data_IF_461094595311
#
_entry.id   IF_461094595311
#
_cell.length_a   1.000
_cell.length_b   1.000
_cell.length_c   1.000
_cell.angle_alpha   90.00
_cell.angle_beta   90.00
_cell.angle_gamma   90.00
#
_symmetry.space_group_name_H-M   'P 1'
#
loop_
_entity.id
_entity.type
_entity.pdbx_description
1 polymer ?
#
# COMPACT_ATOMS: atom_id res chain seq x y z
N UNK A 1 9.40 -1.96 15.90
CA UNK A 1 9.88 -3.07 14.96
C UNK A 1 10.69 -3.89 16.07
N UNK A 2 10.72 -4.74 16.35
CA UNK A 2 11.93 -5.61 17.00
C UNK A 2 12.91 -6.00 16.49
N UNK A 3 14.37 -6.40 16.89
CA UNK A 3 15.23 -6.27 15.99
C UNK A 3 15.29 -8.26 16.64
N UNK A 4 15.92 -8.95 15.50
CA UNK A 4 15.68 -10.46 15.34
C UNK A 4 16.57 -10.90 16.07
N UNK A 5 17.81 -10.02 16.90
CA UNK A 5 19.13 -11.01 17.50
C UNK A 5 19.16 -10.53 19.11
N UNK A 6 18.46 -9.09 19.59
CA UNK A 6 18.48 -8.89 20.59
C UNK A 6 16.99 -7.93 21.10
N UNK A 7 15.92 -8.23 20.54
CA UNK A 7 14.09 -8.17 20.75
C UNK A 7 14.34 -6.46 21.34
N UNK A 8 15.54 -5.99 21.14
CA UNK A 8 15.38 -4.66 21.42
C UNK A 8 14.29 -3.78 20.22
N UNK A 9 13.87 -2.62 20.90
CA UNK A 9 13.08 -2.03 19.54
C UNK A 9 13.83 -1.17 18.32
N UNK A 10 13.96 -1.62 17.36
CA UNK A 10 14.39 -0.78 16.29
C UNK A 10 14.33 0.95 16.37
N UNK A 11 15.05 1.82 16.68
CA UNK A 11 15.04 2.73 16.05
C UNK A 11 14.93 3.51 15.25
N UNK A 12 13.95 4.20 14.38
CA UNK A 12 13.45 5.06 13.05
C UNK A 12 14.66 5.93 12.92
N UNK A 13 15.68 5.90 12.18
CA UNK A 13 16.95 7.05 11.83
C UNK A 13 16.59 7.13 10.45
N UNK A 14 16.70 8.73 10.70
CA UNK A 14 16.66 9.44 9.57
C UNK A 14 18.16 9.08 8.88
N UNK A 15 18.37 9.06 7.49
CA UNK A 15 19.53 9.00 6.33
C UNK A 15 19.38 10.30 5.58
N UNK A 16 20.90 10.69 5.16
CA UNK A 16 21.54 11.32 3.58
C UNK A 16 20.73 11.60 2.69
N UNK A 17 20.42 10.56 2.51
CA UNK A 17 19.38 9.97 1.11
C UNK A 17 18.44 8.54 1.27
N UNK A 18 17.52 9.01 0.90
CA UNK A 18 16.40 7.97 0.79
C UNK A 18 15.11 8.41 2.25
N UNK A 19 14.42 7.18 2.40
CA UNK A 19 13.90 6.79 3.37
C UNK A 19 14.73 6.81 5.18
N UNK A 20 13.71 6.62 6.35
CA UNK A 20 14.37 6.61 7.16
C UNK A 20 14.60 5.39 7.21
N UNK A 21 15.39 4.55 8.04
CA UNK A 21 16.12 3.31 8.17
C UNK A 21 16.04 2.96 9.96
N UNK A 22 15.52 1.97 10.26
CA UNK A 22 15.21 0.81 11.35
C UNK A 22 16.35 -0.03 11.57
N UNK A 23 16.97 1.01 12.51
CA UNK A 23 18.36 0.11 13.36
C UNK A 23 18.42 -0.23 14.22
N UNK A 24 18.87 -1.39 15.15
CA UNK A 24 19.26 -1.83 16.44
C UNK A 24 20.27 -0.82 16.94
N UNK A 25 19.32 -0.36 17.78
CA UNK A 25 20.76 0.32 19.17
C UNK A 25 21.73 -0.64 19.37
N UNK A 26 21.73 -1.94 19.65
CA UNK A 26 22.59 -2.38 19.89
C UNK A 26 23.59 -2.90 19.13
N UNK A 27 23.12 -2.23 17.66
CA UNK A 27 24.37 -2.73 16.57
C UNK A 27 24.27 -3.92 15.67
N UNK A 28 23.10 -5.01 15.82
CA UNK A 28 23.07 -6.27 15.42
C UNK A 28 22.82 -6.01 13.41
N UNK A 29 22.13 -4.89 13.66
CA UNK A 29 21.15 -5.09 11.97
C UNK A 29 20.83 -3.57 11.87
N UNK A 30 20.24 -3.48 10.73
CA UNK A 30 18.92 -2.91 10.01
C UNK A 30 17.84 -3.52 9.12
N UNK A 31 16.74 -3.18 9.92
CA UNK A 31 15.46 -3.22 8.50
C UNK A 31 15.12 -2.30 7.40
N UNK A 32 14.97 -3.06 6.34
CA UNK A 32 14.52 -2.07 5.35
C UNK A 32 13.32 -2.66 4.79
N UNK A 33 11.90 -1.77 4.78
CA UNK A 33 10.81 -1.98 4.26
C UNK A 33 11.20 -2.41 2.59
N UNK A 34 9.84 -2.61 2.76
CA UNK A 34 9.83 -3.20 0.81
C UNK A 34 10.52 -1.92 0.05
N UNK A 35 11.32 -2.16 -0.94
CA UNK A 35 11.98 -1.34 -1.96
C UNK A 35 12.77 -0.29 -1.37
N UNK A 36 12.85 -0.16 -0.03
CA UNK A 36 14.10 0.83 0.52
C UNK A 36 15.59 0.55 -0.12
N UNK A 37 15.81 -0.75 0.10
CA UNK A 37 16.97 -1.10 -0.50
C UNK A 37 17.59 -0.55 -1.68
N UNK A 38 16.59 0.15 -2.28
CA UNK A 38 17.12 0.52 -3.76
C UNK A 38 17.12 2.04 -3.85
N UNK A 39 16.81 2.65 -2.59
CA UNK A 39 17.30 4.10 -2.52
C UNK A 39 18.99 3.89 -1.87
N UNK A 40 19.77 3.03 -1.30
CA UNK A 40 21.03 2.45 -0.57
C UNK A 40 21.58 1.48 -1.56
N UNK A 41 21.52 0.76 -2.50
CA UNK A 41 22.50 0.29 -3.25
C UNK A 41 22.39 0.75 -5.20
N UNK A 42 23.17 1.13 -5.30
CA UNK A 42 23.68 1.69 -6.43
C UNK A 42 23.28 1.23 -8.11
N UNK A 43 23.82 -0.07 -8.00
CA UNK A 43 23.24 -1.16 -8.98
C UNK A 43 22.05 -2.10 -8.39
N UNK A 44 21.26 -1.68 -7.46
CA UNK A 44 20.39 -2.67 -7.53
C UNK A 44 19.79 -3.51 -8.36
N UNK A 45 19.49 -3.58 -9.46
CA UNK A 45 18.92 -4.29 -10.52
C UNK A 45 20.13 -5.60 -10.52
N UNK A 46 21.09 -5.20 -11.01
CA UNK A 46 22.45 -6.52 -10.71
C UNK A 46 22.20 -7.17 -9.26
N UNK A 47 21.59 -6.51 -8.05
CA UNK A 47 21.92 -7.06 -7.01
C UNK A 47 20.51 -7.96 -7.04
N UNK A 48 19.34 -7.37 -7.28
CA UNK A 48 18.11 -8.18 -7.64
C UNK A 48 18.33 -9.14 -8.65
N UNK A 49 18.99 -9.33 -9.48
CA UNK A 49 19.32 -10.38 -10.62
C UNK A 49 20.34 -11.39 -9.64
N UNK A 50 20.91 -11.38 -8.99
CA UNK A 50 22.06 -12.19 -8.16
C UNK A 50 20.72 -12.68 -7.06
N UNK A 51 19.62 -11.72 -6.66
CA UNK A 51 18.89 -12.54 -5.19
C UNK A 51 17.86 -13.56 -5.59
N UNK A 52 18.14 -13.73 -7.72
CA UNK A 52 16.94 -15.11 -7.92
C UNK A 52 17.85 -16.02 -8.68
N UNK A 53 18.83 -15.61 -8.84
CA UNK A 53 20.03 -16.75 -9.85
C UNK A 53 21.06 -17.29 -8.72
N UNK A 54 21.27 -16.97 -7.07
CA UNK A 54 21.92 -17.75 -6.54
C UNK A 54 20.70 -18.97 -6.30
N UNK A 55 21.16 -20.50 -7.08
CA UNK A 55 20.63 -21.51 -6.94
C UNK A 55 20.98 -22.13 -5.35
N UNK A 56 20.89 -21.46 -4.58
CA UNK A 56 21.02 -21.67 -3.10
C UNK A 56 19.52 -21.83 -2.75
N UNK A 57 19.07 -23.31 -1.85
CA UNK A 57 18.10 -23.44 -1.49
C UNK A 57 17.40 -22.08 -0.48
N UNK A 58 16.71 -21.22 -0.64
CA UNK A 58 16.18 -20.13 0.47
C UNK A 58 15.93 -20.96 1.87
N UNK A 59 16.62 -20.71 2.83
CA UNK A 59 16.43 -21.96 4.30
C UNK A 59 15.50 -20.59 4.73
N UNK A 60 14.48 -21.25 5.26
CA UNK A 60 13.16 -20.84 6.14
C UNK A 60 13.91 -20.71 7.75
N UNK A 61 14.16 -20.01 8.20
CA UNK A 61 14.86 -19.48 9.53
C UNK A 61 13.72 -19.53 10.45
N UNK A 62 14.08 -20.09 11.44
CA UNK A 62 12.98 -19.36 12.92
C UNK A 62 12.86 -18.51 13.05
N UNK A 63 13.63 -17.41 12.52
CA UNK A 63 13.05 -16.01 12.99
C UNK A 63 11.73 -15.67 11.97
N UNK A 64 11.38 -14.31 12.85
CA UNK A 64 10.23 -14.20 12.49
C UNK A 64 10.28 -12.38 11.95
N UNK A 65 9.48 -12.13 11.19
CA UNK A 65 9.62 -10.83 10.37
C UNK A 65 8.91 -9.58 11.42
N UNK A 66 9.24 -8.64 12.00
CA UNK A 66 9.42 -7.74 12.86
C UNK A 66 7.89 -6.80 12.53
N UNK A 67 7.60 -7.13 11.25
CA UNK A 67 6.91 -6.09 10.90
C UNK A 67 5.01 -7.30 10.55
N UNK A 68 5.25 -8.29 10.06
CA UNK A 68 4.25 -9.17 9.94
C UNK A 68 4.57 -10.21 10.90
N UNK A 69 5.10 -10.61 11.75
CA UNK A 69 5.60 -12.04 12.62
C UNK A 69 5.26 -13.02 11.65
N UNK A 70 5.54 -13.21 10.13
CA UNK A 70 5.96 -14.34 9.49
C UNK A 70 6.96 -14.96 9.31
N UNK A 71 7.61 -16.03 9.34
CA UNK A 71 8.80 -16.59 9.19
C UNK A 71 9.57 -16.09 7.74
N UNK A 72 11.03 -16.16 8.12
CA UNK A 72 11.80 -14.85 7.29
C UNK A 72 12.42 -16.21 6.49
N UNK A 73 12.88 -15.92 5.18
CA UNK A 73 13.62 -16.79 4.38
C UNK A 73 15.52 -15.79 4.44
N UNK A 74 16.36 -16.83 4.48
CA UNK A 74 17.49 -16.39 4.92
C UNK A 74 18.36 -16.77 3.28
N UNK A 75 19.12 -15.67 2.53
CA UNK A 75 20.25 -16.04 1.47
C UNK A 75 21.37 -15.29 2.02
N UNK A 76 22.47 -15.84 1.04
CA UNK A 76 23.63 -14.94 1.35
C UNK A 76 23.87 -14.85 -0.41
N UNK A 77 24.17 -13.44 -0.36
CA UNK A 77 24.37 -12.43 -1.87
C UNK A 77 25.57 -12.17 -1.59
N UNK A 78 26.93 -12.05 -2.59
CA UNK A 78 28.08 -11.39 -2.18
C UNK A 78 28.73 -11.51 -0.76
N UNK A 79 28.59 -12.62 -0.03
CA UNK A 79 29.20 -12.74 1.17
C UNK A 79 28.35 -11.88 2.31
N UNK A 80 27.43 -11.04 2.13
CA UNK A 80 26.04 -10.81 2.73
C UNK A 80 24.77 -11.50 2.92
N UNK A 81 24.81 -11.82 4.27
CA UNK A 81 23.58 -12.85 4.62
C UNK A 81 22.53 -11.45 4.77
N UNK A 82 21.38 -12.26 3.76
CA UNK A 82 19.78 -11.43 4.49
C UNK A 82 18.80 -12.43 4.65
N UNK A 83 18.36 -11.71 5.47
CA UNK A 83 16.89 -12.48 6.18
C UNK A 83 15.48 -11.19 5.36
N UNK A 84 14.67 -12.31 4.45
CA UNK A 84 13.64 -11.60 3.59
C UNK A 84 12.14 -12.12 3.94
N UNK A 85 11.35 -10.79 3.98
CA UNK A 85 10.01 -11.69 4.27
C UNK A 85 8.74 -12.03 2.95
N UNK A 86 8.86 -12.87 2.82
CA UNK A 86 7.78 -13.11 1.50
C UNK A 86 6.12 -12.56 1.79
N UNK A 87 5.80 -11.72 2.52
CA UNK A 87 4.56 -11.28 3.20
C UNK A 87 4.92 -9.76 2.59
N UNK A 88 5.56 -8.97 3.40
CA UNK A 88 5.90 -7.24 3.22
C UNK A 88 7.11 -7.15 2.54
N UNK A 89 7.87 -8.06 2.01
CA UNK A 89 8.58 -7.75 1.25
C UNK A 89 10.05 -6.99 1.48
N UNK A 90 10.48 -6.77 3.11
CA UNK A 90 11.56 -6.25 3.65
C UNK A 90 12.71 -7.20 3.64
N UNK A 91 13.92 -6.56 4.63
CA UNK A 91 15.22 -7.25 4.43
C UNK A 91 15.20 -7.16 5.95
N UNK A 92 15.83 -7.83 6.65
CA UNK A 92 16.97 -7.87 7.53
C UNK A 92 18.51 -7.81 6.89
N UNK A 93 19.28 -7.14 7.05
CA UNK A 93 20.67 -6.99 7.13
C UNK A 93 21.35 -6.89 8.31
N UNK A 94 21.97 -7.81 8.48
CA UNK A 94 23.34 -7.94 9.77
C UNK A 94 24.47 -6.75 9.61
N UNK A 95 25.54 -6.39 10.88
CA UNK A 95 25.88 -4.94 10.85
C UNK A 95 26.75 -5.19 9.43
N UNK A 96 26.53 -3.69 8.91
CA UNK A 96 27.64 -3.80 7.42
C UNK A 96 27.09 -3.99 6.16
N UNK A 97 26.58 -5.03 6.92
CA UNK A 97 25.30 -5.57 5.62
C UNK A 97 25.19 -4.76 4.47
N UNK A 98 24.36 -3.33 4.87
CA UNK A 98 24.49 -2.76 3.74
C UNK A 98 25.21 -1.57 2.83
N UNK A 99 26.03 -1.12 3.38
CA UNK A 99 27.57 -0.99 3.17
C UNK A 99 28.08 -1.71 2.22
N UNK A 100 28.14 -3.13 2.55
CA UNK A 100 28.56 -4.06 1.36
C UNK A 100 27.91 -4.68 -0.01
N UNK A 101 27.18 -3.99 0.51
CA UNK A 101 26.09 -4.50 -0.93
C UNK A 101 26.15 -3.34 -1.57
N UNK A 102 25.67 -2.36 -0.99
CA UNK A 102 26.36 -0.93 -2.23
C UNK A 102 28.26 -0.87 -2.08
N UNK A 103 29.02 -1.32 -2.23
CA UNK A 103 30.17 -0.89 -2.22
C UNK A 103 30.13 -2.40 -3.76
N UNK A 104 29.85 -3.66 -3.52
CA UNK A 104 29.60 -4.83 -4.21
C UNK A 104 29.20 -4.64 -5.63
N UNK A 105 28.06 -3.77 -5.26
CA UNK A 105 27.21 -3.33 -6.54
C UNK A 105 27.07 -1.99 -6.52
N UNK A 106 28.04 -1.31 -6.96
CA UNK A 106 28.13 0.11 -7.00
C UNK A 106 27.94 0.37 -8.45
N UNK A 107 27.21 1.71 -8.76
CA UNK A 107 26.80 2.01 -10.11
C UNK A 107 28.13 3.50 -11.04
N UNK A 108 27.66 3.75 -12.06
CA UNK A 108 28.15 4.86 -12.64
C UNK A 108 27.81 5.75 -12.17
N UNK A 109 26.56 6.13 -12.55
CA UNK A 109 25.28 7.30 -12.20
C UNK A 109 25.73 8.36 -11.23
N UNK A 110 25.64 7.72 -9.87
CA UNK A 110 25.19 8.35 -8.78
C UNK A 110 26.11 7.70 -7.74
N UNK A 111 26.78 8.67 -6.91
CA UNK A 111 27.51 7.78 -5.42
C UNK A 111 26.81 8.14 -4.16
N UNK A 112 25.73 6.60 -4.04
CA UNK A 112 25.14 6.60 -2.83
C UNK A 112 25.99 6.39 -1.51
N UNK A 113 26.11 7.64 -0.65
CA UNK A 113 26.68 7.54 0.91
C UNK A 113 26.03 6.65 1.58
N UNK A 114 26.42 6.05 2.47
CA UNK A 114 25.72 5.03 3.93
C UNK A 114 26.89 4.72 4.48
N UNK A 115 26.67 5.99 5.81
CA UNK A 115 27.59 5.03 6.89
C UNK A 115 26.61 5.14 7.77
N UNK A 116 26.80 3.62 7.68
CA UNK A 116 26.45 2.55 8.86
C UNK A 116 26.80 2.40 9.63
N UNK A 117 28.12 3.43 10.33
CA UNK A 117 28.43 3.14 11.97
C UNK A 117 28.24 4.81 11.99
N UNK A 118 28.02 5.84 11.35
CA UNK A 118 27.21 6.51 12.03
C UNK A 118 25.73 7.08 12.35
N UNK A 119 24.81 5.70 11.97
CA UNK A 119 23.96 5.07 11.96
C UNK A 119 23.38 4.75 13.25
N UNK A 120 24.53 3.81 13.49
CA UNK A 120 24.71 2.99 14.99
C UNK A 120 25.14 4.10 15.95
N UNK A 121 25.86 5.00 15.75
CA UNK A 121 26.38 5.94 16.94
C UNK A 121 25.14 6.40 16.71
N UNK A 122 24.27 7.23 16.04
CA UNK A 122 22.44 7.86 16.25
C UNK A 122 22.38 6.99 16.86
N UNK A 123 22.33 5.79 16.98
CA UNK A 123 20.92 4.76 17.45
C UNK A 123 21.06 4.87 19.29
N UNK A 124 22.29 4.28 19.52
CA UNK A 124 22.75 4.59 20.55
C UNK A 124 22.52 5.94 21.31
N UNK A 125 22.94 6.98 20.68
CA UNK A 125 23.00 8.21 21.19
C UNK A 125 21.63 8.60 21.59
N UNK A 126 20.63 8.30 20.69
CA UNK A 126 19.08 8.49 20.96
C UNK A 126 18.91 8.14 21.91
N UNK A 127 19.32 6.13 22.06
CA UNK A 127 18.58 5.36 23.09
C UNK A 127 19.48 5.79 24.71
N UNK A 128 20.51 6.64 24.66
CA UNK A 128 20.65 7.31 26.15
C UNK A 128 19.73 8.89 26.42
N UNK A 129 19.75 9.49 25.41
CA UNK A 129 18.40 10.35 25.40
C UNK A 129 17.01 9.91 26.16
N UNK A 130 16.58 8.83 25.64
CA UNK A 130 15.35 8.15 25.90
C UNK A 130 15.71 7.58 27.61
N UNK A 131 16.68 7.70 28.03
CA UNK A 131 16.39 7.02 29.31
C UNK A 131 16.03 7.94 30.24
N UNK A 132 14.97 7.69 31.44
CA UNK A 132 14.02 8.36 31.67
C UNK A 132 14.18 10.01 32.62
N UNK A 133 14.21 11.00 31.66
CA UNK A 133 13.43 12.18 32.26
C UNK A 133 12.27 11.93 32.50
N UNK A 134 11.57 12.09 33.94
CA UNK A 134 10.44 12.04 34.34
C UNK A 134 8.99 12.06 33.66
N UNK A 135 8.61 11.11 33.00
CA UNK A 135 7.44 10.88 32.20
C UNK A 135 5.87 11.46 33.27
N UNK A 136 5.36 12.64 33.56
CA UNK A 136 4.81 12.46 34.65
C UNK A 136 3.72 14.87 34.00
N UNK A 137 4.32 14.82 32.35
CA UNK A 137 3.16 16.30 32.36
C UNK A 137 2.45 16.10 31.57
N UNK A 138 2.93 15.36 30.23
CA UNK A 138 2.68 15.84 28.40
C UNK A 138 1.68 14.77 28.01
N UNK A 139 1.22 13.55 28.47
CA UNK A 139 -0.11 12.23 27.85
C UNK A 139 -1.51 13.27 28.61
N UNK A 140 -1.56 13.86 28.83
CA UNK A 140 -2.92 14.75 28.78
C UNK A 140 -3.59 15.99 27.66
N UNK A 141 -3.03 15.30 26.74
CA UNK A 141 -3.79 15.93 25.77
C UNK A 141 -4.50 15.04 25.02
N UNK A 142 -6.15 15.46 25.53
CA UNK A 142 -6.98 15.23 25.13
C UNK A 142 -7.10 14.33 24.03
N UNK A 143 -6.96 12.54 24.38
CA UNK A 143 -8.21 12.20 23.00
C UNK A 143 -9.26 12.43 22.97
N UNK A 144 -9.89 13.59 22.15
CA UNK A 144 -11.27 13.37 21.92
C UNK A 144 -11.65 12.42 21.11
N UNK A 145 -12.61 11.70 21.62
CA UNK A 145 -13.57 10.86 20.90
C UNK A 145 -14.20 10.86 19.67
N UNK A 146 -13.21 11.35 18.87
CA UNK A 146 -13.78 11.43 17.48
C UNK A 146 -14.70 10.23 17.12
N UNK A 147 -16.27 10.74 17.12
CA UNK A 147 -17.18 9.77 16.63
C UNK A 147 -17.74 8.95 17.77
N UNK A 148 -17.83 9.23 18.88
CA UNK A 148 -18.72 8.43 19.56
C UNK A 148 -20.04 8.79 19.79
N UNK A 149 -20.40 10.37 20.23
CA UNK A 149 -21.49 10.38 20.02
C UNK A 149 -22.30 10.36 18.91
N UNK A 150 -21.65 10.17 17.69
CA UNK A 150 -22.39 9.08 16.28
C UNK A 150 -23.07 7.57 16.89
N UNK A 151 -22.00 6.72 17.22
CA UNK A 151 -22.37 5.67 17.80
C UNK A 151 -23.79 5.49 18.81
N UNK A 152 -23.56 6.91 19.68
CA UNK A 152 -24.88 6.62 20.41
C UNK A 152 -25.98 7.48 20.08
N UNK A 153 -26.15 8.19 18.83
CA UNK A 153 -26.96 8.51 18.51
C UNK A 153 -27.36 7.74 17.13
N UNK A 154 -26.79 7.19 16.70
CA UNK A 154 -27.21 5.30 15.60
C UNK A 154 -27.97 4.21 16.12
N UNK A 155 -26.94 4.33 17.51
CA UNK A 155 -28.16 3.22 18.41
C UNK A 155 -28.91 3.68 18.95
N UNK A 156 -29.49 4.84 19.60
CA UNK A 156 -30.44 5.54 20.25
C UNK A 156 -31.40 5.43 19.37
N UNK A 157 -31.58 6.12 17.75
CA UNK A 157 -32.12 6.27 16.98
C UNK A 157 -32.53 4.51 16.52
N UNK A 158 -31.87 3.57 16.12
CA UNK A 158 -31.88 2.11 16.55
C UNK A 158 -32.69 1.70 17.64
N UNK A 159 -32.47 1.69 18.33
CA UNK A 159 -33.43 1.52 19.74
C UNK A 159 -34.86 2.29 19.71
N UNK A 160 -34.74 3.35 19.77
CA UNK A 160 -36.03 4.11 19.47
C UNK A 160 -37.00 2.77 18.28
N UNK A 161 -36.37 3.31 17.02
CA UNK A 161 -37.24 2.51 16.08
C UNK A 161 -37.59 0.89 16.50
N UNK A 162 -36.62 0.16 17.17
CA UNK A 162 -36.83 -1.29 17.79
C UNK A 162 -37.82 -1.32 18.91
N UNK A 163 -37.62 0.13 19.39
CA UNK A 163 -39.28 0.41 20.62
C UNK A 163 -40.13 0.65 20.27
N UNK A 164 -40.21 1.37 18.87
CA UNK A 164 -41.62 2.14 18.55
C UNK A 164 -42.15 0.64 17.39
N UNK A 165 -41.41 -0.16 17.11
CA UNK A 165 -41.81 -1.37 16.38
C UNK A 165 -42.20 -2.95 17.46
N UNK A 166 -41.53 -2.27 18.65
CA UNK A 166 -42.24 -3.19 20.22
C UNK A 166 -43.15 -2.82 20.76
N UNK A 167 -43.31 -1.53 20.50
CA UNK A 167 -44.52 -0.89 21.37
C UNK A 167 -46.49 -1.06 20.33
N UNK A 168 -45.57 -1.50 18.86
CA UNK A 168 -46.69 -1.04 17.60
C UNK A 168 -46.68 -2.87 17.48
N UNK A 169 -46.17 -3.80 17.78
CA UNK A 169 -45.97 -4.88 17.99
C UNK A 169 -47.25 -5.52 19.66
N UNK A 170 -46.61 -4.89 20.57
CA UNK A 170 -47.42 -4.97 21.53
C UNK A 170 -48.64 -4.93 21.44
N UNK A 171 -49.39 -3.42 20.94
CA UNK A 171 -50.29 -2.99 21.18
C UNK A 171 -51.23 -3.55 19.89
N UNK A 172 -50.84 -4.28 18.94
CA UNK A 172 -51.28 -5.30 17.87
C UNK A 172 -51.61 -6.49 18.62
N UNK A 173 -50.99 -7.27 19.76
CA UNK A 173 -50.78 -8.28 20.18
C UNK A 173 -51.94 -8.22 21.45
N UNK A 174 -51.99 -7.04 22.06
CA UNK A 174 -52.93 -6.76 23.01
C UNK A 174 -54.44 -6.64 22.44
N UNK A 175 -54.93 -6.34 21.25
CA UNK A 175 -55.94 -5.70 20.26
C UNK A 175 -56.79 -7.13 19.81
N UNK A 176 -55.65 -7.91 19.17
CA UNK A 176 -56.26 -9.00 18.33
C UNK A 176 -55.79 -10.58 19.05
N UNK A 177 -56.74 -11.21 19.91
CA UNK A 177 -56.93 -12.38 20.17
C UNK A 177 -57.42 -12.96 18.83
N UNK A 178 -56.77 -13.44 17.83
CA UNK A 178 -56.93 -13.98 16.51
C UNK A 178 -56.13 -14.11 15.75
N UNK A 179 -55.00 -14.92 15.42
CA UNK A 179 -54.17 -15.54 14.84
C UNK A 179 -52.73 -15.26 14.45
N UNK A 180 -52.31 -16.13 14.51
CA UNK A 180 -50.73 -16.01 14.52
C UNK A 180 -50.29 -16.25 12.92
N UNK A 181 -49.87 -15.07 12.24
CA UNK A 181 -49.80 -14.83 11.48
C UNK A 181 -47.73 -15.22 11.05
N UNK A 182 -47.26 -16.25 10.47
CA UNK A 182 -45.88 -15.74 10.95
C UNK A 182 -45.08 -14.61 10.36
N UNK A 183 -44.27 -14.20 11.37
CA UNK A 183 -43.77 -12.73 10.96
C UNK A 183 -43.58 -12.47 9.31
N UNK A 184 -44.54 -11.65 8.88
CA UNK A 184 -44.74 -11.21 7.75
C UNK A 184 -43.47 -11.13 6.62
N UNK A 185 -43.37 -11.96 5.67
CA UNK A 185 -41.64 -12.20 4.80
C UNK A 185 -41.40 -10.30 4.11
N UNK A 186 -42.57 -9.68 4.79
CA UNK A 186 -42.85 -8.25 4.33
C UNK A 186 -41.99 -7.23 5.60
N UNK A 187 -41.93 -7.89 6.66
CA UNK A 187 -41.04 -6.80 7.85
C UNK A 187 -39.84 -7.03 7.82
N UNK A 188 -39.43 -8.02 6.97
CA UNK A 188 -38.57 -8.39 6.49
C UNK A 188 -37.67 -7.79 5.52
N UNK A 189 -38.54 -7.28 4.08
CA UNK A 189 -37.99 -7.01 3.60
C UNK A 189 -37.76 -5.23 3.61
N UNK A 190 -38.76 -4.93 4.02
CA UNK A 190 -39.06 -3.13 4.62
C UNK A 190 -37.48 -3.15 5.78
N UNK A 191 -36.97 -4.01 6.78
CA UNK A 191 -35.83 -3.98 7.51
C UNK A 191 -34.65 -3.84 6.48
N UNK A 192 -35.20 -4.69 5.92
CA UNK A 192 -33.63 -5.37 4.66
C UNK A 192 -33.49 -4.23 3.58
N UNK A 193 -34.41 -3.41 3.42
CA UNK A 193 -34.24 -1.95 2.42
C UNK A 193 -33.62 -1.00 3.55
N UNK A 194 -34.21 -0.97 4.95
CA UNK A 194 -33.93 0.28 5.61
C UNK A 194 -32.38 -0.02 5.60
N UNK A 195 -32.07 -1.43 6.48
CA UNK A 195 -30.38 -1.76 6.83
C UNK A 195 -29.74 -1.02 5.54
N UNK A 196 -29.86 -2.18 4.21
CA UNK A 196 -29.28 -1.89 2.82
C UNK A 196 -29.30 -0.54 2.77
N UNK A 197 -29.89 0.59 2.59
CA UNK A 197 -30.42 1.92 2.09
C UNK A 197 -28.99 2.82 3.22
N UNK A 198 -28.92 2.46 4.62
CA UNK A 198 -28.32 3.16 5.40
C UNK A 198 -27.34 2.70 5.25
N UNK A 199 -26.92 1.41 5.27
CA UNK A 199 -25.51 0.81 4.50
C UNK A 199 -24.89 1.44 3.32
N UNK A 200 -25.91 1.63 2.39
CA UNK A 200 -24.84 2.32 0.73
C UNK A 200 -24.85 4.07 1.25
N UNK A 201 -25.39 4.83 2.13
CA UNK A 201 -25.44 6.23 2.48
C UNK A 201 -24.38 6.21 3.44
N UNK A 202 -24.01 5.21 4.14
CA UNK A 202 -22.66 5.29 4.78
C UNK A 202 -21.12 5.09 3.98
N UNK A 203 -21.58 3.90 3.23
CA UNK A 203 -20.81 4.01 2.03
C UNK A 203 -20.50 5.49 1.11
N UNK A 204 -21.28 5.62 0.55
CA UNK A 204 -21.78 6.96 0.07
C UNK A 204 -21.08 8.19 0.75
N UNK A 205 -20.96 8.48 2.19
CA UNK A 205 -20.29 9.32 3.24
C UNK A 205 -19.00 8.95 3.16
N UNK A 206 -18.58 7.71 3.59
CA UNK A 206 -16.72 7.09 3.60
C UNK A 206 -16.26 7.67 1.94
N UNK A 207 -16.88 7.59 0.97
CA UNK A 207 -16.28 8.08 -0.43
C UNK A 207 -16.31 9.34 -0.29
N UNK A 208 -17.39 9.91 0.46
CA UNK A 208 -17.50 11.50 0.17
C UNK A 208 -16.12 12.13 1.10
N UNK A 209 -15.76 11.85 2.27
CA UNK A 209 -14.58 12.01 3.17
C UNK A 209 -13.44 11.94 2.25
N UNK A 210 -13.11 11.01 1.48
CA UNK A 210 -11.89 11.06 1.18
C UNK A 210 -12.38 11.23 -0.08
N UNK A 211 -13.02 11.96 -0.72
CA UNK A 211 -13.06 13.02 -1.60
C UNK A 211 -12.23 14.27 -1.08
N UNK A 212 -12.91 14.16 0.03
CA UNK A 212 -12.67 15.90 0.79
C UNK A 212 -11.39 15.77 1.12
N UNK A 213 -10.80 14.91 1.23
CA UNK A 213 -8.80 14.63 1.80
C UNK A 213 -8.28 15.51 0.65
N UNK A 214 -8.78 14.36 -0.30
CA UNK A 214 -8.00 14.96 -1.71
C UNK A 214 -8.52 16.23 -2.16
N UNK A 215 -9.44 16.94 -2.10
CA UNK A 215 -9.74 18.34 -2.91
C UNK A 215 -9.10 19.38 -1.74
N UNK A 216 -8.95 19.10 -0.67
CA UNK A 216 -8.22 19.95 0.70
C UNK A 216 -7.41 20.32 0.55
N UNK A 217 -6.35 19.27 -0.79
CA UNK A 217 -4.69 19.57 -0.65
C UNK A 217 -4.71 19.93 -2.18
N UNK A 218 -4.62 21.65 -2.69
CA UNK A 218 -4.02 22.11 -3.31
C UNK A 218 -3.04 21.60 -4.30
N UNK A 219 -3.37 20.73 -5.48
CA UNK A 219 -1.77 20.91 -6.37
C UNK A 219 -0.41 21.84 -6.23
N UNK A 220 0.69 21.13 -5.35
CA UNK A 220 1.40 22.22 -5.29
C UNK A 220 2.48 22.18 -7.33
N UNK A 221 2.91 23.01 -7.24
CA UNK A 221 4.16 23.16 -8.57
C UNK A 221 5.60 22.85 -7.46
N UNK A 222 6.26 22.08 -8.12
CA UNK A 222 7.30 21.39 -7.89
C UNK A 222 8.36 22.54 -7.49
N UNK A 223 8.56 23.47 -8.07
CA UNK A 223 9.34 24.27 -7.84
C UNK A 223 9.11 24.70 -6.11
N UNK A 224 7.80 24.63 -5.56
CA UNK A 224 7.89 25.62 -4.13
C UNK A 224 6.94 24.38 -3.31
N UNK A 225 7.66 22.83 -3.66
CA UNK A 225 7.09 21.86 -2.69
C UNK A 225 7.82 22.17 -1.09
N UNK A 226 6.70 22.38 -0.23
CA UNK A 226 7.15 22.34 1.75
C UNK A 226 7.14 21.13 1.56
N UNK A 227 8.49 20.78 2.96
CA UNK A 227 8.23 19.17 3.40
C UNK A 227 6.78 19.20 4.43
N UNK A 228 6.36 17.71 3.76
CA UNK A 228 5.18 17.43 4.34
C UNK A 228 4.16 16.56 3.36
N UNK A 229 2.67 16.69 3.38
CA UNK A 229 2.11 15.78 2.67
C UNK A 229 2.33 16.74 1.54
N UNK A 230 2.15 16.39 -0.09
CA UNK A 230 2.09 17.35 -0.89
C UNK A 230 1.28 16.43 -1.99
N UNK A 231 0.65 16.96 -2.73
CA UNK A 231 -0.06 16.66 -3.95
C UNK A 231 0.59 17.23 -5.21
N UNK A 232 1.42 16.77 -6.36
CA UNK A 232 1.58 16.92 -7.46
C UNK A 232 1.33 16.03 -8.70
N UNK A 233 1.18 16.96 -10.04
CA UNK A 233 0.51 16.18 -11.24
C UNK A 233 1.77 16.96 -11.98
N UNK A 234 2.36 15.54 -13.11
CA UNK A 234 3.12 16.09 -14.33
C UNK A 234 3.57 15.15 -14.77
N UNK A 235 4.13 15.12 -15.62
CA UNK A 235 5.19 14.01 -16.90
C UNK A 235 6.03 13.38 -16.17
N UNK A 236 6.30 12.22 -16.25
CA UNK A 236 7.27 10.98 -15.94
C UNK A 236 8.04 10.92 -16.48
N UNK A 237 9.80 10.81 -15.81
CA UNK A 237 10.81 11.09 -16.65
C UNK A 237 11.71 9.51 -15.72
N UNK A 238 12.46 9.32 -16.31
CA UNK A 238 13.22 8.17 -16.13
C UNK A 238 14.56 8.22 -15.10
N UNK A 239 14.95 7.63 -14.43
CA UNK A 239 16.22 7.94 -13.24
C UNK A 239 17.22 6.94 -14.22
N UNK A 240 17.69 7.50 -15.10
CA UNK A 240 18.90 6.78 -15.80
C UNK A 240 17.84 5.77 -17.03
N UNK A 241 18.40 4.76 -17.15
CA UNK A 241 17.74 4.28 -17.88
C UNK A 241 16.59 3.60 -17.75
N UNK A 242 15.53 3.10 -18.69
CA UNK A 242 13.89 2.77 -18.25
C UNK A 242 14.17 1.26 -18.39
N UNK A 243 13.09 0.94 -17.40
CA UNK A 243 13.11 -0.66 -17.16
C UNK A 243 11.80 -1.63 -18.47
N UNK A 244 12.54 -2.51 -18.36
CA UNK A 244 11.60 -3.75 -19.20
C UNK A 244 10.68 -4.13 -18.62
N UNK A 245 9.64 -4.15 -19.17
CA UNK A 245 8.40 -5.09 -18.35
C UNK A 245 8.27 -6.42 -18.18
N UNK A 246 7.83 -7.64 -17.34
CA UNK A 246 8.14 -8.17 -16.60
C UNK A 246 7.79 -9.20 -17.81
N UNK A 247 6.46 -9.03 -18.42
CA UNK A 247 5.36 -9.80 -19.28
C UNK A 247 5.36 -9.50 -21.00
N UNK A 248 5.43 -8.20 -21.37
CA UNK A 248 5.38 -8.02 -22.32
C UNK A 248 6.81 -7.11 -22.98
N UNK A 249 7.43 -6.67 -22.00
CA UNK A 249 8.51 -6.44 -22.45
C UNK A 249 8.67 -4.69 -23.10
N UNK A 250 7.83 -4.37 -22.34
CA UNK A 250 7.50 -2.64 -23.08
C UNK A 250 8.50 -1.95 -22.12
N UNK A 251 8.97 -0.67 -22.38
CA UNK A 251 9.92 0.16 -21.81
C UNK A 251 9.10 1.55 -21.32
N UNK A 252 9.72 1.59 -19.89
CA UNK A 252 8.26 2.06 -18.60
C UNK A 252 9.50 2.53 -17.73
N UNK A 253 9.08 3.92 -17.08
CA UNK A 253 9.50 4.34 -15.70
C UNK A 253 8.98 3.51 -14.28
N UNK A 254 8.10 2.71 -14.27
CA UNK A 254 7.70 1.79 -13.52
C UNK A 254 6.55 0.79 -14.10
N UNK A 255 6.93 -0.15 -13.19
CA UNK A 255 5.60 -1.86 -13.56
C UNK A 255 4.83 -2.36 -12.21
N UNK A 256 4.05 -2.34 -12.26
CA UNK A 256 3.17 -3.72 -11.21
C UNK A 256 2.62 -4.75 -11.86
N UNK A 257 3.03 -5.52 -11.68
CA UNK A 257 2.56 -7.04 -11.85
C UNK A 257 1.55 -7.97 -10.67
N UNK A 258 0.30 -8.84 -11.67
CA UNK A 258 0.22 -9.85 -10.18
C UNK A 258 -0.06 -10.95 -11.36
N UNK A 259 0.50 -11.99 -10.99
CA UNK A 259 0.31 -13.39 -11.13
C UNK A 259 -0.34 -13.95 -10.81
N UNK A 260 -1.58 -15.08 -11.35
CA UNK A 260 -2.65 -15.72 -10.66
C UNK A 260 -2.55 -16.71 -11.09
N UNK A 261 -3.31 -17.92 -10.37
CA UNK A 261 -3.27 -19.00 -10.93
C UNK A 261 -4.68 -19.71 -10.75
N UNK A 262 -5.50 -20.35 -11.72
CA UNK A 262 -7.00 -20.85 -12.08
C UNK A 262 -7.13 -22.09 -10.98
N UNK A 263 -7.72 -22.16 -9.97
CA UNK A 263 -8.02 -22.63 -9.01
C UNK A 263 -9.74 -23.02 -8.28
N UNK A 264 -10.05 -24.44 -8.81
CA UNK A 264 -10.75 -25.58 -8.64
C UNK A 264 -11.29 -25.31 -7.47
N UNK A 265 -12.42 -25.07 -7.03
CA UNK A 265 -12.99 -25.16 -5.25
C UNK A 265 -14.17 -26.00 -5.40
N UNK A 266 -14.32 -27.79 -5.53
CA UNK A 266 -15.61 -28.10 -5.92
C UNK A 266 -16.04 -27.79 -7.41
N UNK A 267 -17.45 -26.76 -7.21
CA UNK A 267 -18.31 -26.82 -8.59
C UNK A 267 -17.58 -25.31 -9.12
N UNK A 268 -17.26 -24.85 -7.87
CA UNK A 268 -16.49 -23.16 -8.30
C UNK A 268 -14.82 -23.04 -8.72
N UNK A 269 -14.73 -21.95 -9.78
CA UNK A 269 -13.57 -22.02 -10.22
C UNK A 269 -13.30 -20.39 -9.82
N UNK A 270 -12.19 -20.37 -9.48
CA UNK A 270 -11.80 -19.06 -9.11
C UNK A 270 -10.37 -18.61 -9.49
N UNK A 271 -9.82 -17.64 -9.51
CA UNK A 271 -8.39 -16.66 -9.26
C UNK A 271 -7.53 -16.66 -8.33
N UNK A 272 -6.50 -16.74 -8.18
CA UNK A 272 -5.82 -16.77 -6.90
C UNK A 272 -4.38 -16.35 -7.00
N UNK A 273 -4.26 -14.98 -6.98
CA UNK A 273 -2.60 -14.47 -6.53
C UNK A 273 -1.50 -15.35 -6.32
N UNK A 274 -1.09 -16.20 -6.86
CA UNK A 274 0.41 -16.44 -6.40
C UNK A 274 1.29 -15.90 -6.21
N UNK A 275 1.74 -14.78 -7.33
CA UNK A 275 2.79 -13.35 -6.97
C UNK A 275 2.31 -12.34 -7.18
N UNK A 276 3.18 -11.22 -7.02
CA UNK A 276 2.57 -9.72 -6.79
C UNK A 276 3.95 -8.96 -6.57
N UNK A 277 4.52 -7.67 -7.47
CA UNK A 277 5.18 -7.28 -7.08
C UNK A 277 4.94 -5.48 -7.78
N UNK A 278 6.33 -4.86 -7.64
CA UNK A 278 6.10 -3.33 -8.49
C UNK A 278 7.69 -3.35 -8.48
N UNK A 279 8.23 -2.03 -9.64
CA UNK A 279 9.37 -1.99 -9.46
C UNK A 279 9.49 -0.88 -8.31
N UNK A 280 10.91 -0.90 -8.08
CA UNK A 280 11.04 -0.49 -6.72
C UNK A 280 11.96 1.03 -7.10
N UNK A 281 12.31 1.05 -8.33
CA UNK A 281 13.46 2.00 -8.68
C UNK A 281 12.82 3.03 -8.94
N UNK A 282 13.06 4.42 -8.07
CA UNK A 282 12.59 6.02 -8.23
C UNK A 282 12.67 6.43 -9.57
N UNK A 283 11.99 6.98 -10.17
CA UNK A 283 11.63 7.69 -11.01
C UNK A 283 11.38 9.39 -10.75
N UNK A 284 11.87 10.53 -11.77
CA UNK A 284 11.24 11.45 -11.72
C UNK A 284 9.80 12.25 -12.51
N UNK A 285 9.12 13.12 -11.21
CA UNK A 285 7.65 13.35 -12.15
C UNK A 285 7.96 15.40 -12.72
N UNK A 286 7.87 15.43 -13.92
CA UNK A 286 8.55 17.16 -14.17
C UNK A 286 7.26 17.87 -14.85
N UNK A 287 7.05 18.84 -13.77
CA UNK A 287 5.85 19.64 -14.21
C UNK A 287 6.46 20.78 -14.47
N UNK A 288 5.70 22.41 -15.21
CA UNK A 288 6.16 23.24 -15.88
C UNK A 288 7.16 24.20 -14.88
N UNK A 289 7.16 23.67 -13.46
CA UNK A 289 8.07 24.63 -12.78
C UNK A 289 9.13 23.97 -12.43
N UNK A 290 9.52 22.31 -12.64
CA UNK A 290 10.78 21.58 -11.98
C UNK A 290 10.24 20.58 -11.86
N UNK A 291 11.63 19.23 -11.38
CA UNK A 291 11.53 17.78 -11.33
C UNK A 291 11.81 17.57 -10.00
N UNK A 292 11.23 16.42 -9.61
CA UNK A 292 11.22 15.98 -8.11
C UNK A 292 11.07 14.69 -8.45
N UNK A 293 12.07 13.87 -7.39
CA UNK A 293 11.93 12.31 -7.38
C UNK A 293 11.13 11.82 -6.76
N UNK A 294 9.95 10.10 -7.30
CA UNK A 294 9.24 9.92 -6.48
C UNK A 294 9.78 8.30 -6.31
N UNK A 295 9.92 7.90 -4.93
CA UNK A 295 10.19 6.58 -4.67
C UNK A 295 9.05 5.82 -4.38
N UNK A 296 8.64 5.05 -5.02
CA UNK A 296 7.14 4.66 -5.58
C UNK A 296 7.36 2.78 -4.54
N UNK A 297 8.22 3.09 -3.16
CA UNK A 297 7.68 1.64 -2.32
C UNK A 297 7.11 2.35 -1.31
N UNK A 298 6.28 1.33 -1.22
CA UNK A 298 4.87 1.58 -0.06
C UNK A 298 3.95 2.39 -0.69
N UNK A 299 3.58 2.78 -2.15
CA UNK A 299 2.71 3.60 -2.71
C UNK A 299 1.47 2.51 -3.23
N UNK A 300 0.43 2.98 -2.58
CA UNK A 300 -1.22 2.69 -3.38
C UNK A 300 -1.15 3.27 -4.80
N UNK A 301 -0.94 2.07 -5.62
CA UNK A 301 -1.62 2.05 -6.81
C UNK A 301 -2.93 2.40 -7.06
N UNK A 302 -2.96 3.22 -8.15
CA UNK A 302 -4.48 3.09 -8.63
C UNK A 302 -3.84 3.47 -10.65
N UNK A 303 -3.71 2.31 -11.25
CA UNK A 303 -3.60 2.17 -12.22
C UNK A 303 -4.06 0.78 -12.88
N UNK A 304 -5.49 1.78 -13.45
CA UNK A 304 -6.38 1.38 -14.17
C UNK A 304 -5.86 0.70 -15.36
N UNK A 305 -5.02 0.93 -16.62
CA UNK A 305 -4.70 0.34 -17.81
C UNK A 305 -3.47 -0.92 -17.81
N UNK A 306 -4.75 -2.10 -16.91
CA UNK A 306 -3.96 -3.09 -16.98
C UNK A 306 -3.99 -4.45 -18.07
N UNK A 307 -2.37 -4.69 -18.58
CA UNK A 307 -2.43 -5.61 -19.84
C UNK A 307 -2.65 -7.03 -18.89
N UNK A 308 -3.34 -8.08 -19.70
CA UNK A 308 -3.40 -9.04 -19.71
C UNK A 308 -2.94 -10.32 -20.46
N UNK A 309 -1.81 -10.77 -20.16
CA UNK A 309 -1.42 -12.20 -20.82
C UNK A 309 -2.14 -13.31 -19.92
N UNK A 310 -2.82 -14.00 -21.06
CA UNK A 310 -3.08 -15.23 -20.50
C UNK A 310 -3.02 -16.26 -21.73
N UNK A 311 -2.69 -17.38 -20.58
CA UNK A 311 -2.93 -19.18 -21.70
C UNK A 311 -4.61 -18.69 -23.25
N UNK A 312 -3.29 -19.05 -23.98
CA UNK A 312 -4.48 -19.59 -25.33
C UNK A 312 -5.20 -20.80 -25.29
N UNK A 313 -6.14 -21.32 -26.11
CA UNK A 313 -7.40 -22.70 -25.98
C UNK A 313 -6.48 -23.54 -25.59
N UNK A 314 -4.79 -23.59 -26.49
CA UNK A 314 -4.11 -24.66 -26.14
C UNK A 314 -3.09 -24.76 -24.65
N UNK A 315 -4.00 -23.36 -23.90
CA UNK A 315 -3.23 -24.07 -22.09
C UNK A 315 -1.36 -23.44 -22.56
N UNK A 316 -0.94 -22.90 -23.53
CA UNK A 316 0.20 -22.05 -23.54
C UNK A 316 -0.01 -20.75 -23.19
N UNK A 317 0.97 -20.12 -22.57
CA UNK A 317 1.14 -18.76 -22.27
C UNK A 317 2.36 -17.95 -23.54
N UNK A 318 1.99 -16.87 -23.93
CA UNK A 318 2.65 -15.98 -24.59
C UNK A 318 4.26 -16.49 -24.46
N UNK A 319 5.22 -15.99 -25.39
CA UNK A 319 7.03 -16.68 -24.85
C UNK A 319 7.58 -15.85 -24.43
N UNK A 320 6.96 -14.34 -23.71
CA UNK A 320 7.33 -12.97 -23.35
C UNK A 320 6.73 -13.53 -22.15
N UNK A 321 5.74 -13.64 -22.23
CA UNK A 321 5.03 -14.10 -20.52
C UNK A 321 6.12 -15.01 -19.95
N UNK A 322 6.20 -16.06 -20.68
CA UNK A 322 6.70 -17.52 -20.06
C UNK A 322 8.43 -16.83 -19.80
N UNK A 323 9.14 -15.97 -20.11
CA UNK A 323 10.40 -15.15 -20.04
C UNK A 323 10.51 -14.81 -19.09
N UNK A 324 9.09 -13.86 -18.67
CA UNK A 324 9.08 -12.86 -17.26
C UNK A 324 9.02 -13.81 -16.43
N UNK A 325 7.82 -14.64 -16.39
CA UNK A 325 7.69 -15.82 -15.30
C UNK A 325 8.90 -16.28 -14.98
N UNK A 326 9.97 -17.07 -15.77
CA UNK A 326 11.26 -17.11 -15.57
C UNK A 326 11.96 -16.00 -14.41
N UNK A 327 12.46 -14.84 -15.17
CA UNK A 327 13.43 -14.15 -14.71
C UNK A 327 12.19 -13.84 -13.12
N UNK A 328 11.40 -13.77 -12.90
CA UNK A 328 10.70 -13.66 -11.30
C UNK A 328 10.36 -14.78 -10.86
N UNK A 329 11.60 -16.08 -10.78
CA UNK A 329 11.15 -17.56 -10.14
C UNK A 329 9.73 -18.02 -10.30
N UNK A 330 8.91 -17.48 -11.04
CA UNK A 330 7.49 -18.11 -10.66
C UNK A 330 7.21 -19.50 -11.41
N UNK A 331 7.26 -20.55 -10.56
CA UNK A 331 6.95 -21.94 -11.75
C UNK A 331 5.65 -22.38 -11.90
N UNK A 332 5.64 -22.74 -13.01
CA UNK A 332 4.31 -22.89 -14.56
C UNK A 332 3.94 -24.12 -14.16
N UNK A 333 4.60 -24.96 -13.49
CA UNK A 333 4.43 -26.51 -13.34
C UNK A 333 4.08 -26.55 -11.40
N UNK A 334 2.59 -27.02 -11.40
CA UNK A 334 2.91 -27.80 -9.96
C UNK A 334 2.73 -29.25 -10.10
N UNK A 335 2.61 -30.44 -8.49
CA UNK A 335 2.99 -31.34 -8.50
C UNK A 335 1.75 -32.12 -9.31
N UNK A 336 0.61 -31.40 -9.93
CA UNK A 336 -0.56 -31.93 -10.73
C UNK A 336 -0.59 -31.34 -11.75
N UNK A 337 0.50 -30.86 -12.92
CA UNK A 337 0.95 -30.59 -13.98
C UNK A 337 0.99 -29.26 -14.04
N UNK A 338 0.79 -28.57 -15.38
CA UNK A 338 0.86 -27.38 -15.63
C UNK A 338 -0.25 -26.68 -15.11
N UNK A 339 0.08 -25.37 -14.30
CA UNK A 339 -1.25 -24.32 -14.22
C UNK A 339 -1.45 -23.68 -14.94
N UNK A 340 -2.75 -23.26 -14.83
CA UNK A 340 -3.13 -22.27 -16.10
C UNK A 340 -3.20 -20.66 -15.18
N UNK A 341 -2.45 -20.15 -15.71
CA UNK A 341 -1.84 -18.96 -15.44
C UNK A 341 -2.51 -17.91 -15.81
N UNK A 342 -2.69 -16.46 -15.28
CA UNK A 342 -2.91 -15.42 -15.69
C UNK A 342 -1.92 -14.35 -15.33
N UNK A 343 -1.47 -13.67 -16.06
CA UNK A 343 -0.32 -12.41 -15.66
C UNK A 343 -1.11 -11.27 -16.09
N UNK A 344 -0.68 -10.38 -15.16
CA UNK A 344 -1.22 -8.65 -15.35
C UNK A 344 -0.02 -8.14 -14.79
N UNK A 345 -0.61 -6.90 -15.79
CA UNK A 345 0.84 -5.53 -15.45
C UNK A 345 0.63 -4.08 -16.16
N UNK A 346 0.53 -3.38 -14.81
CA UNK A 346 0.17 -2.02 -15.04
C UNK A 346 1.27 -1.43 -15.12
N UNK A 347 1.36 -0.44 -16.31
CA UNK A 347 2.63 0.44 -16.14
C UNK A 347 2.66 2.01 -16.64
N UNK A 348 3.46 2.39 -15.90
CA UNK A 348 4.09 4.39 -16.13
C UNK A 348 4.98 4.04 -17.07
N UNK A 349 4.56 4.63 -18.14
CA UNK A 349 5.91 5.01 -19.24
C UNK A 349 6.51 6.29 -18.95
N UNK A 350 7.66 6.48 -19.82
CA UNK A 350 8.35 7.88 -19.98
C UNK A 350 6.93 8.63 -20.90
N UNK A 351 7.04 9.87 -20.34
CA UNK A 351 6.12 11.39 -20.68
C UNK A 351 4.83 11.00 -20.30
N UNK A 352 4.61 10.02 -19.73
CA UNK A 352 3.04 9.74 -19.23
C UNK A 352 2.95 11.04 -18.20
N UNK A 353 1.26 11.29 -18.18
CA UNK A 353 0.76 11.96 -16.94
C UNK A 353 0.48 11.21 -16.02
N UNK A 354 1.25 11.76 -14.82
CA UNK A 354 0.86 11.31 -13.49
C UNK A 354 -0.22 11.89 -12.60
N UNK A 355 -0.43 11.48 -11.52
CA UNK A 355 -0.52 12.21 -10.56
C UNK A 355 -0.32 11.61 -8.98
N UNK A 356 0.50 11.95 -8.01
CA UNK A 356 1.10 11.92 -6.63
C UNK A 356 0.24 12.36 -5.60
N UNK A 357 0.07 12.04 -4.78
CA UNK A 357 0.01 12.78 -3.32
C UNK A 357 1.14 11.90 -2.14
N UNK A 358 1.86 12.01 -1.98
CA UNK A 358 2.71 11.56 -0.85
C UNK A 358 3.86 13.28 -0.20
N UNK A 359 3.68 11.93 0.96
CA UNK A 359 4.93 13.07 1.42
C UNK A 359 6.68 13.49 1.07
N UNK A 360 6.79 14.95 1.07
CA UNK A 360 8.15 15.52 0.22
C UNK A 360 8.54 15.73 1.50
N UNK A 361 10.17 14.80 1.50
CA UNK A 361 10.93 14.86 2.78
C UNK A 361 12.79 15.19 2.14
N UNK A 362 13.21 16.05 2.99
CA UNK A 362 14.09 16.21 2.67
C UNK A 362 15.28 15.09 3.03
N UNK A 363 16.14 15.16 2.36
CA UNK A 363 17.75 14.38 2.64
C UNK A 363 18.04 15.10 3.88
N UNK A 364 18.42 14.58 5.20
CA UNK A 364 19.50 14.96 5.84
C UNK A 364 20.79 15.18 5.79
N UNK A 365 20.81 16.41 6.45
CA UNK A 365 22.71 17.11 6.08
C UNK A 365 22.56 18.47 6.00
N UNK A 366 21.82 19.00 5.11
CA UNK A 366 21.52 20.48 4.64
C UNK A 366 20.80 21.56 6.09
N UNK A 367 21.66 22.09 6.79
CA UNK A 367 21.23 23.41 7.54
C UNK A 367 20.79 24.46 6.23
N UNK A 368 19.89 24.67 6.76
CA UNK A 368 19.06 26.38 5.98
C UNK A 368 20.07 26.74 4.75
N UNK A 369 18.65 27.06 4.08
CA UNK A 369 19.22 27.72 2.31
C UNK A 369 20.00 27.38 1.14
N UNK A 370 18.57 26.77 0.32
CA UNK A 370 19.58 27.18 -1.05
C UNK A 370 18.19 26.58 -1.67
N UNK A 371 17.59 27.47 -2.87
CA UNK A 371 16.79 27.24 -3.97
C UNK A 371 16.15 25.55 -4.10
N UNK A 372 15.34 25.14 -4.73
CA UNK A 372 14.75 23.64 -5.05
C UNK A 372 15.55 22.88 -5.92
N UNK A 373 17.03 22.94 -6.30
CA UNK A 373 17.44 22.13 -7.72
C UNK A 373 18.14 20.80 -7.13
N UNK A 374 18.39 20.69 -5.67
CA UNK A 374 19.08 19.33 -5.19
C UNK A 374 18.18 18.78 -3.83
N UNK A 375 17.55 17.78 -4.34
CA UNK A 375 17.51 16.39 -3.05
C UNK A 375 15.93 16.53 -2.31
N UNK A 376 14.64 17.18 -2.80
CA UNK A 376 13.79 16.77 -2.38
C UNK A 376 13.34 15.90 -3.12
N UNK A 377 12.52 14.64 -2.01
CA UNK A 377 12.03 13.37 -2.82
C UNK A 377 10.77 12.97 -1.88
N UNK A 378 9.65 12.54 -2.97
CA UNK A 378 8.40 11.81 -2.43
C UNK A 378 8.75 10.83 -1.81
N UNK A 379 8.24 10.24 -1.23
CA UNK A 379 7.50 8.42 -0.60
C UNK A 379 6.83 8.54 0.64
N UNK A 380 6.65 7.80 0.63
CA UNK A 380 5.92 6.58 1.90
C UNK A 380 6.19 7.66 3.43
N UNK A 381 5.08 7.79 4.26
CA UNK A 381 5.36 8.23 5.62
C UNK A 381 3.88 7.38 6.41
N UNK A 382 4.44 7.26 7.67
CA UNK A 382 3.39 6.54 8.50
C UNK A 382 1.92 7.49 8.72
N UNK A 383 2.08 9.05 8.62
CA UNK A 383 0.91 10.19 8.89
C UNK A 383 0.22 10.19 7.61
N UNK A 384 0.42 9.79 6.84
CA UNK A 384 -0.04 10.20 5.00
C UNK A 384 0.02 9.01 4.50
N UNK A 385 -1.41 9.46 3.61
CA UNK A 385 -1.64 8.91 2.57
C UNK A 385 -0.35 8.53 1.35
N UNK A 386 0.00 7.53 0.55
CA UNK A 386 0.87 7.47 -0.58
C UNK A 386 0.42 7.41 -1.66
N UNK A 387 -0.01 7.79 -2.60
CA UNK A 387 -0.73 7.53 -4.32
C UNK A 387 0.12 7.41 -5.06
N UNK A 388 -0.47 6.71 -5.93
CA UNK A 388 0.04 6.86 -7.24
C UNK A 388 -0.41 6.56 -8.49
N UNK A 389 -0.94 7.23 -9.32
CA UNK A 389 -1.66 7.36 -10.30
C UNK A 389 -1.55 7.68 -11.70
N UNK A 390 -2.27 7.08 -12.45
CA UNK A 390 -2.11 7.64 -13.97
C UNK A 390 -3.03 8.03 -14.61
N UNK A 391 -4.17 8.57 -13.75
CA UNK A 391 -5.29 8.98 -13.64
C UNK A 391 -4.60 10.32 -13.45
N UNK A 392 -5.71 11.42 -13.95
CA UNK A 392 -5.66 12.75 -13.13
C UNK A 392 -6.70 13.00 -12.11
N UNK A 393 -6.20 13.90 -11.11
CA UNK A 393 -7.13 13.98 -10.19
C UNK A 393 -8.53 13.86 -10.31
N UNK A 394 -8.26 15.25 -11.52
CA UNK A 394 -9.86 14.95 -12.05
C UNK A 394 -11.00 13.73 -12.34
N UNK A 395 -10.49 12.85 -13.02
CA UNK A 395 -10.55 11.50 -13.17
C UNK A 395 -10.78 10.75 -12.17
N UNK A 396 -10.19 11.11 -10.93
CA UNK A 396 -10.17 10.47 -9.36
C UNK A 396 -11.39 10.42 -8.99
N UNK A 397 -11.27 12.07 -8.79
CA UNK A 397 -12.52 13.30 -8.26
C UNK A 397 -13.74 12.55 -8.75
N UNK A 398 -14.18 12.63 -10.18
CA UNK A 398 -15.17 12.45 -10.49
C UNK A 398 -15.91 10.67 -10.77
N UNK A 399 -14.79 10.40 -10.33
CA UNK A 399 -14.58 8.82 -10.14
C UNK A 399 -15.45 8.69 -8.61
N UNK A 400 -14.93 9.37 -7.91
CA UNK A 400 -15.31 9.26 -6.42
C UNK A 400 -16.64 10.28 -6.41
N UNK A 401 -17.16 11.24 -7.12
CA UNK A 401 -18.08 11.77 -7.14
C UNK A 401 -19.06 10.64 -7.57
N UNK A 402 -19.60 10.02 -8.67
CA UNK A 402 -20.02 8.75 -9.09
C UNK A 402 -20.58 7.98 -7.87
N UNK A 403 -19.43 7.14 -7.24
CA UNK A 403 -19.46 6.51 -6.32
C UNK A 403 -20.15 6.95 -5.38
N UNK A 404 -20.01 8.38 -4.62
CA UNK A 404 -21.08 8.96 -3.62
C UNK A 404 -22.27 9.09 -4.13
N UNK A 405 -22.57 9.80 -5.49
CA UNK A 405 -24.10 9.55 -5.43
C UNK A 405 -24.78 8.34 -5.73
N UNK A 406 -24.31 7.67 -5.99
CA UNK A 406 -24.37 6.20 -6.41
C UNK A 406 -24.94 5.39 -5.34
N UNK A 407 -24.11 5.67 -3.97
CA UNK A 407 -24.30 5.30 -2.81
C UNK A 407 -25.34 5.84 -1.92
N UNK A 408 -25.49 7.57 -2.16
CA UNK A 408 -26.96 8.02 -1.79
C UNK A 408 -27.89 7.89 -2.65
N UNK A 409 -28.15 7.95 -3.61
CA UNK A 409 -29.25 7.74 -4.67
C UNK A 409 -29.56 6.23 -4.37
N UNK A 410 -28.51 5.65 -4.32
CA UNK A 410 -28.52 4.05 -4.73
C UNK A 410 -29.21 3.45 -3.51
N UNK A 411 -29.30 3.82 -2.16
CA UNK A 411 -29.49 3.74 -0.59
C UNK A 411 -31.27 4.05 -1.11
N UNK A 412 -31.09 5.61 -1.22
CA UNK A 412 -32.98 6.20 -1.38
C UNK A 412 -33.38 5.17 -2.47
N UNK A 413 -33.45 4.61 -3.48
CA UNK A 413 -33.75 3.92 -4.47
C UNK A 413 -34.49 2.18 -3.81
N UNK A 414 -33.20 2.04 -2.79
CA UNK A 414 -33.63 0.83 -2.05
C UNK A 414 -34.47 0.86 -1.05
N UNK A 415 -34.90 1.73 -0.31
CA UNK A 415 -35.77 2.14 0.67
C UNK A 415 -36.84 2.45 0.21
N UNK A 416 -36.99 3.29 -1.29
CA UNK A 416 -38.38 3.47 -1.52
C UNK A 416 -39.15 2.03 -2.56
N UNK A 417 -38.06 1.24 -3.27
CA UNK A 417 -38.40 0.34 -3.82
C UNK A 417 -39.05 -0.42 -2.65
N UNK A 418 -38.56 -1.17 -1.56
CA UNK A 418 -38.89 -2.04 -0.40
C UNK A 418 -40.46 -1.17 -0.01
N UNK A 419 -40.54 0.00 0.24
CA UNK A 419 -41.67 0.51 0.48
C UNK A 419 -42.93 0.58 -0.72
N UNK A 420 -42.70 0.58 -2.08
CA UNK A 420 -43.11 0.43 -2.73
C UNK A 420 -43.86 -1.07 -2.81
N UNK A 421 -43.37 -1.49 -2.60
CA UNK A 421 -43.45 -3.05 -2.47
C UNK A 421 -44.53 -3.94 -1.25
N UNK A 422 -44.50 -2.79 -0.37
CA UNK A 422 -45.16 -2.79 0.87
C UNK A 422 -46.58 -1.85 0.56
N UNK A 423 -46.50 -0.97 -0.50
CA UNK A 423 -47.78 0.11 -0.46
C UNK A 423 -48.56 -0.45 -1.82
N UNK A 424 -48.17 -1.64 -2.45
CA UNK A 424 -48.62 -1.44 -3.92
C UNK A 424 -49.04 -3.04 -3.27
N UNK A 425 -49.87 -3.53 -2.63
CA UNK A 425 -50.78 -4.55 -1.99
C UNK A 425 -51.61 -4.30 -0.69
#
# INVERSE_FOLDING_TARGET
MKCLDCDNDLLRLPTAQGPDLDVCPSGHGLWLDAGEVNCFVEDYLSLKQAVGSSGGVAVRTQTKCPRCAIQLESETIAGTTIERCKVCQGWWLSRGGLTHLNETYKGAAVTIRIDEQELYACAVARTKTLQPIAYDQLTRGNAAPRNMWFWGLFFGVALAIAGLIFVAGIQKFLHTTRWIRPPDVMLFYLIGGVVGGLGLFWYGWTVQQRKRLIESIPTSPIRSLALGLVEIGGQTEADGELLTSPFNELPCVFYSYAVEERVRSGKSTRWKTIASGTSERPFFVRDATGRVLVVPAGATLILPDERISKANWLGELPPLALAGLRRLGIATHGWMGSKTLRCREALIRQDESIYVLGTALAPHGMSHHIANESRLFIGDSRDHAFIISDRSEKDILSRLTWQMWAGFLGGLVCVAACAALFLNR
#
